data_IF_727934619550
#
_entry.id   IF_727934619550
#
_cell.length_a   1.000
_cell.length_b   1.000
_cell.length_c   1.000
_cell.angle_alpha   90.00
_cell.angle_beta   90.00
_cell.angle_gamma   90.00
#
_symmetry.space_group_name_H-M   'P 1'
#
loop_
_entity.id
_entity.type
_entity.pdbx_description
1 polymer ?
#
# COMPACT_ATOMS: atom_id res chain seq x y z
N UNK A 1 11.09 -50.29 -6.39
CA UNK A 1 11.97 -49.07 -6.03
C UNK A 1 11.49 -48.15 -7.15
N UNK A 2 10.52 -48.51 -8.47
CA UNK A 2 10.22 -47.69 -9.23
C UNK A 2 8.85 -46.69 -9.24
N UNK A 3 8.50 -47.34 -8.48
CA UNK A 3 6.59 -46.97 -8.12
C UNK A 3 6.39 -45.45 -7.28
N UNK A 4 7.05 -45.39 -5.67
CA UNK A 4 7.28 -44.65 -4.86
C UNK A 4 8.15 -43.44 -5.64
N UNK A 5 8.87 -43.88 -6.69
CA UNK A 5 9.89 -42.30 -7.19
C UNK A 5 8.58 -41.49 -8.14
N UNK A 6 8.06 -41.70 -8.90
CA UNK A 6 7.03 -41.00 -9.20
C UNK A 6 5.71 -40.28 -8.47
N UNK A 7 5.58 -40.69 -7.33
CA UNK A 7 4.29 -40.42 -7.07
C UNK A 7 5.30 -38.76 -5.68
N UNK A 8 6.51 -39.00 -5.70
CA UNK A 8 7.31 -38.16 -5.06
C UNK A 8 7.47 -36.94 -6.02
N UNK A 9 7.56 -37.10 -6.79
CA UNK A 9 7.61 -36.12 -8.47
C UNK A 9 6.48 -35.51 -8.50
N UNK A 10 5.74 -36.00 -8.77
CA UNK A 10 3.91 -34.97 -8.45
C UNK A 10 3.78 -34.47 -7.83
N UNK A 11 4.13 -34.69 -5.84
CA UNK A 11 4.16 -33.72 -5.03
C UNK A 11 5.08 -32.40 -4.98
N UNK A 12 6.62 -32.69 -5.40
CA UNK A 12 7.44 -31.74 -5.73
C UNK A 12 7.26 -30.53 -7.13
N UNK A 13 6.36 -31.09 -7.77
CA UNK A 13 5.61 -30.20 -8.85
C UNK A 13 4.57 -29.29 -8.15
N UNK A 14 3.44 -29.97 -7.36
CA UNK A 14 1.94 -29.27 -6.35
C UNK A 14 2.85 -27.90 -5.74
N UNK A 15 4.01 -28.21 -5.03
CA UNK A 15 4.64 -27.24 -3.97
C UNK A 15 5.22 -26.06 -4.78
N UNK A 16 5.62 -26.55 -6.10
CA UNK A 16 5.99 -25.30 -7.21
C UNK A 16 4.82 -24.43 -7.61
N UNK A 17 4.07 -25.25 -7.54
CA UNK A 17 2.69 -23.97 -8.53
C UNK A 17 1.77 -23.59 -7.64
N UNK A 18 1.90 -23.28 -6.21
CA UNK A 18 1.27 -23.38 -4.75
C UNK A 18 2.95 -21.77 -4.43
N UNK A 19 3.73 -21.35 -4.97
CA UNK A 19 4.73 -20.69 -4.65
C UNK A 19 4.81 -19.60 -6.00
N UNK A 20 3.52 -19.72 -6.79
CA UNK A 20 3.70 -19.23 -8.12
C UNK A 20 2.77 -17.89 -8.19
N UNK A 21 2.33 -17.65 -6.89
CA UNK A 21 2.27 -15.67 -6.76
C UNK A 21 3.34 -15.55 -6.01
N UNK A 22 4.47 -14.88 -6.99
CA UNK A 22 5.41 -13.97 -6.39
C UNK A 22 5.01 -12.89 -6.03
N UNK A 23 4.56 -12.49 -4.91
CA UNK A 23 3.86 -11.14 -4.41
C UNK A 23 4.99 -10.59 -4.73
N UNK A 24 5.38 -9.91 -5.99
CA UNK A 24 6.05 -8.95 -6.80
C UNK A 24 5.99 -7.77 -5.77
N UNK A 25 7.36 -7.63 -4.98
CA UNK A 25 7.17 -5.95 -4.44
C UNK A 25 6.70 -5.03 -5.07
N UNK A 26 5.63 -4.20 -4.49
CA UNK A 26 5.51 -3.41 -5.52
C UNK A 26 6.45 -1.75 -5.78
N UNK A 27 7.47 -2.22 -5.25
CA UNK A 27 8.95 -1.27 -5.02
C UNK A 27 9.35 -1.37 -6.56
N UNK A 28 9.57 -2.22 -7.27
CA UNK A 28 9.60 -2.65 -8.39
C UNK A 28 8.87 -1.65 -10.05
N UNK A 29 8.03 -0.97 -9.26
CA UNK A 29 7.02 -0.34 -10.02
C UNK A 29 6.67 0.82 -9.81
N UNK A 30 7.70 1.62 -8.91
CA UNK A 30 8.25 3.11 -8.97
C UNK A 30 7.90 3.74 -9.98
N UNK A 31 7.35 4.87 -10.67
CA UNK A 31 7.29 5.88 -11.55
C UNK A 31 7.07 6.61 -11.06
N UNK A 32 6.70 7.76 -11.76
CA UNK A 32 6.45 9.57 -11.54
C UNK A 32 5.21 9.78 -12.44
N UNK A 33 4.50 10.40 -11.63
CA UNK A 33 3.23 11.31 -12.42
C UNK A 33 3.13 11.21 -13.84
N UNK A 34 4.26 12.06 -14.69
CA UNK A 34 4.11 12.28 -15.94
C UNK A 34 4.18 10.51 -17.07
N UNK A 35 4.45 9.42 -16.02
CA UNK A 35 4.29 7.93 -16.66
C UNK A 35 3.12 7.52 -16.50
N UNK A 36 1.88 8.03 -17.44
CA UNK A 36 0.70 7.11 -17.29
C UNK A 36 0.56 5.85 -17.09
N UNK A 37 1.51 5.07 -17.82
CA UNK A 37 1.74 3.59 -17.66
C UNK A 37 2.45 3.05 -16.87
N UNK A 38 3.26 3.20 -16.35
CA UNK A 38 3.67 2.96 -15.45
C UNK A 38 2.90 3.23 -14.19
N UNK A 39 2.14 4.45 -13.84
CA UNK A 39 1.20 4.82 -12.84
C UNK A 39 0.14 4.02 -12.78
N UNK A 40 -0.43 3.27 -13.78
CA UNK A 40 -1.88 2.15 -14.49
C UNK A 40 -1.28 1.13 -13.86
N UNK A 41 0.00 0.99 -14.23
CA UNK A 41 0.41 -0.65 -13.60
C UNK A 41 0.73 -0.29 -11.98
N UNK A 42 1.45 0.49 -11.13
CA UNK A 42 1.48 0.82 -9.81
C UNK A 42 0.36 0.88 -9.25
N UNK A 43 -0.66 1.10 -9.50
CA UNK A 43 -2.00 1.44 -8.73
C UNK A 43 -2.79 0.26 -9.23
N UNK A 44 -2.89 -0.23 -10.73
CA UNK A 44 -3.65 -1.58 -10.62
C UNK A 44 -3.25 -3.10 -10.24
N UNK A 45 -2.19 -2.15 -9.14
CA UNK A 45 -1.44 -4.01 -8.65
C UNK A 45 -1.42 -4.22 -7.27
N UNK A 46 -1.84 -2.37 -6.54
CA UNK A 46 -2.14 -2.41 -5.14
C UNK A 46 -3.53 -3.49 -4.63
N UNK A 47 -3.40 -3.57 -3.48
CA UNK A 47 -3.97 -4.10 -2.92
C UNK A 47 -5.46 -3.33 -2.67
N UNK A 48 -6.62 -3.45 -3.18
CA UNK A 48 -7.44 -1.91 -2.64
C UNK A 48 -9.10 -2.54 -1.62
N UNK A 49 -8.60 -3.86 -1.15
CA UNK A 49 -9.66 -4.32 -0.35
C UNK A 49 -9.50 -3.52 0.61
N UNK A 50 -10.58 -2.85 1.52
CA UNK A 50 -12.20 -3.51 0.99
C UNK A 50 -12.85 -2.63 0.44
N UNK A 51 -11.92 -1.51 -0.14
CA UNK A 51 -12.57 -0.90 -1.34
C UNK A 51 -12.46 -1.38 -2.65
N UNK A 52 -13.09 -1.02 -3.79
CA UNK A 52 -12.70 -1.20 -5.58
C UNK A 52 -12.16 0.04 -6.07
N UNK A 53 -11.18 0.08 -6.41
CA UNK A 53 -10.40 1.25 -7.33
C UNK A 53 -11.45 1.54 -8.20
N UNK A 54 -12.04 2.28 -8.36
CA UNK A 54 -13.00 2.67 -10.06
C UNK A 54 -12.18 3.62 -11.00
N UNK A 55 -11.36 4.42 -10.76
CA UNK A 55 -10.30 5.69 -11.30
C UNK A 55 -9.26 6.25 -10.54
N UNK A 56 -8.70 6.72 -11.64
CA UNK A 56 -7.54 8.09 -10.94
C UNK A 56 -7.76 9.12 -12.14
N UNK A 57 -6.58 9.96 -10.86
CA UNK A 57 -6.80 11.30 -11.71
C UNK A 57 -5.28 12.14 -11.07
N UNK A 58 -5.07 12.70 -12.30
CA UNK A 58 -4.18 13.56 -11.86
C UNK A 58 -4.42 15.28 -11.50
N UNK A 59 -4.33 16.29 -11.06
CA UNK A 59 -4.23 17.33 -10.10
C UNK A 59 -2.83 17.88 -10.33
N UNK A 60 -2.47 18.76 -10.64
CA UNK A 60 -0.84 19.08 -10.95
C UNK A 60 -0.17 17.87 -10.45
N UNK A 61 0.32 18.22 -9.25
CA UNK A 61 1.25 16.67 -8.19
C UNK A 61 0.62 15.86 -7.35
N UNK A 62 -0.84 16.23 -7.24
CA UNK A 62 -1.58 15.18 -6.46
C UNK A 62 -2.27 14.18 -7.07
N UNK A 63 -2.28 13.33 -6.80
CA UNK A 63 -2.86 11.97 -6.90
C UNK A 63 -4.56 11.36 -6.66
N UNK A 64 -5.49 11.93 -6.92
CA UNK A 64 -6.94 11.43 -6.67
C UNK A 64 -7.21 10.19 -7.21
N UNK A 65 -7.53 9.34 -6.40
CA UNK A 65 -7.76 7.95 -6.35
C UNK A 65 -9.36 7.79 -6.02
N UNK A 66 -10.25 7.28 -7.08
CA UNK A 66 -11.45 7.30 -6.54
C UNK A 66 -11.96 5.89 -6.07
N UNK A 67 -12.28 5.53 -5.00
CA UNK A 67 -12.57 4.46 -4.51
C UNK A 67 -14.14 3.96 -4.69
N UNK A 68 -15.14 3.08 -4.06
CA UNK A 68 -16.25 2.73 -3.88
C UNK A 68 -16.36 1.70 -3.09
N UNK A 69 -17.36 1.43 -3.08
CA UNK A 69 -17.98 0.39 -1.88
C UNK A 69 -18.35 0.69 -0.25
N UNK A 70 -18.69 0.00 0.05
CA UNK A 70 -19.41 -0.04 1.38
C UNK A 70 -18.80 -0.83 2.46
N UNK A 71 -17.53 -0.47 2.86
CA UNK A 71 -16.80 -1.41 3.75
C UNK A 71 -17.20 -2.10 5.58
N UNK A 72 -17.90 -3.40 4.98
CA UNK A 72 -17.87 -3.65 6.50
C UNK A 72 -16.90 -4.24 7.28
N UNK A 73 -16.01 -3.52 7.35
CA UNK A 73 -15.07 -3.41 8.58
C UNK A 73 -15.10 -2.34 9.70
N UNK A 74 -14.32 -2.03 10.42
CA UNK A 74 -14.29 -1.31 11.57
C UNK A 74 -13.40 0.29 10.90
N UNK A 75 -13.50 1.03 11.42
CA UNK A 75 -13.46 2.84 10.87
C UNK A 75 -12.01 2.83 11.13
N UNK A 76 -11.21 2.23 12.02
CA UNK A 76 -9.96 1.87 12.05
C UNK A 76 -9.07 1.19 11.23
N UNK A 77 -9.70 -0.10 10.58
CA UNK A 77 -9.35 -0.64 9.31
C UNK A 77 -9.23 -0.15 8.46
N UNK A 78 -10.41 0.94 8.04
CA UNK A 78 -10.70 1.88 7.15
C UNK A 78 -9.75 2.49 7.00
N UNK A 79 -9.11 3.01 7.67
CA UNK A 79 -8.57 4.56 8.23
C UNK A 79 -6.74 3.97 7.89
N UNK A 80 -6.16 2.62 8.51
CA UNK A 80 -4.94 2.12 7.90
C UNK A 80 -5.04 1.27 6.73
N UNK A 81 -6.17 1.12 6.02
CA UNK A 81 -6.09 0.49 4.36
C UNK A 81 -5.81 2.04 3.73
N UNK A 82 -6.60 3.03 4.08
CA UNK A 82 -6.40 4.36 3.18
C UNK A 82 -5.09 5.26 3.89
N UNK A 83 -4.54 5.08 4.71
CA UNK A 83 -3.19 5.11 5.28
C UNK A 83 -2.23 4.33 4.39
N UNK A 84 -2.23 3.43 4.49
CA UNK A 84 -1.17 2.59 3.68
C UNK A 84 -0.84 2.48 2.22
N UNK A 85 -1.59 2.86 1.59
CA UNK A 85 -1.94 2.76 0.23
C UNK A 85 -1.48 4.66 -0.15
N UNK A 86 -1.96 5.44 0.93
CA UNK A 86 -1.66 7.00 0.54
C UNK A 86 0.09 6.74 0.75
N UNK A 87 0.58 6.33 1.70
CA UNK A 87 1.91 5.92 1.43
C UNK A 87 2.91 5.46 1.20
N UNK A 88 2.21 4.10 0.06
CA UNK A 88 2.56 3.79 -0.79
C UNK A 88 2.73 4.60 -1.86
N UNK A 89 1.77 5.34 -2.32
CA UNK A 89 1.95 6.00 -3.42
C UNK A 89 2.63 7.07 -3.03
N UNK A 90 2.91 7.85 -2.13
CA UNK A 90 4.05 8.71 -1.89
C UNK A 90 5.60 8.32 -2.00
N UNK A 91 5.64 7.40 -1.90
CA UNK A 91 6.85 6.51 -1.50
C UNK A 91 7.42 5.96 -3.07
N UNK A 92 6.51 5.50 -3.53
CA UNK A 92 7.35 5.04 -4.98
C UNK A 92 6.50 6.14 -6.43
N UNK A 93 5.63 6.96 -5.94
CA UNK A 93 5.68 8.24 -7.17
C UNK A 93 6.38 9.05 -6.94
N UNK A 94 6.07 10.96 -7.73
CA UNK A 94 6.34 11.92 -6.99
C UNK A 94 5.30 12.91 -6.89
N UNK A 95 4.13 12.36 -6.59
CA UNK A 95 3.27 12.85 -5.80
C UNK A 95 3.58 13.82 -4.54
N UNK A 96 3.13 14.50 -4.01
CA UNK A 96 2.74 15.43 -2.63
C UNK A 96 1.81 15.66 -2.33
N UNK A 97 1.01 14.74 -2.79
CA UNK A 97 -0.60 14.52 -1.86
C UNK A 97 -1.25 12.88 -2.80
N UNK A 98 -2.25 12.78 -1.83
CA UNK A 98 -3.04 11.47 -2.34
C UNK A 98 -4.22 11.91 -1.78
N UNK A 99 -5.09 12.22 -2.70
CA UNK A 99 -6.65 12.07 -2.28
C UNK A 99 -7.61 11.02 -2.67
N UNK A 100 -8.31 10.82 -1.65
CA UNK A 100 -9.49 9.54 -2.18
C UNK A 100 -10.66 10.16 -2.40
N UNK A 101 -11.53 10.07 -3.42
CA UNK A 101 -12.84 10.79 -3.48
C UNK A 101 -13.52 9.47 -3.27
N UNK A 102 -14.64 9.70 -2.01
CA UNK A 102 -16.21 8.61 -1.32
C UNK A 102 -16.39 9.44 -0.76
N UNK A 103 -17.66 9.38 -0.76
CA UNK A 103 -18.71 10.28 0.64
C UNK A 103 -18.75 9.92 2.16
N UNK A 104 -18.16 8.31 2.06
CA UNK A 104 -18.18 8.18 3.58
C UNK A 104 -16.72 7.09 3.85
N UNK A 105 -15.71 8.05 3.76
CA UNK A 105 -14.04 7.84 3.58
C UNK A 105 -14.19 8.58 4.89
N UNK A 106 -13.24 7.96 6.03
CA UNK A 106 -13.06 8.89 7.12
C UNK A 106 -12.26 9.39 7.40
N UNK A 107 -11.12 8.71 5.95
CA UNK A 107 -9.82 9.19 6.29
C UNK A 107 -9.46 9.84 4.18
N UNK A 108 -9.73 10.78 3.90
CA UNK A 108 -9.58 11.36 2.43
C UNK A 108 -8.51 11.88 2.04
N UNK A 109 -6.76 12.40 2.76
CA UNK A 109 -6.17 12.97 2.25
C UNK A 109 -4.90 12.41 2.96
N UNK A 110 -3.53 12.21 2.29
CA UNK A 110 -2.53 12.39 2.92
C UNK A 110 -1.43 13.10 1.75
N UNK A 111 -0.90 14.31 2.47
CA UNK A 111 0.05 14.80 1.73
C UNK A 111 1.63 13.88 2.51
N UNK A 112 2.70 14.55 1.86
CA UNK A 112 4.07 14.18 2.16
C UNK A 112 4.32 14.52 3.80
N UNK A 113 3.88 16.24 4.02
CA UNK A 113 4.22 17.00 5.55
C UNK A 113 3.65 15.55 6.73
N UNK A 114 2.30 15.27 6.65
CA UNK A 114 1.74 14.10 7.45
C UNK A 114 1.99 13.29 7.17
N UNK A 115 2.59 13.01 6.44
CA UNK A 115 3.20 11.00 6.38
C UNK A 115 4.65 11.13 6.56
N UNK A 116 5.10 11.87 6.58
CA UNK A 116 6.70 12.26 7.23
C UNK A 116 6.67 12.51 8.59
N UNK A 117 5.60 13.10 8.92
CA UNK A 117 5.47 13.24 10.51
C UNK A 117 5.27 11.90 11.46
N UNK A 118 4.11 11.50 10.80
CA UNK A 118 3.89 10.04 11.37
C UNK A 118 4.99 8.48 11.54
N UNK A 119 5.64 8.82 10.20
CA UNK A 119 6.96 7.95 9.49
C UNK A 119 8.08 8.29 10.93
N UNK A 120 8.56 9.23 10.84
CA UNK A 120 9.56 10.22 11.87
C UNK A 120 8.87 9.98 13.40
N UNK A 121 7.85 10.28 13.64
CA UNK A 121 7.26 9.40 15.25
C UNK A 121 7.28 7.96 15.19
N UNK A 122 6.90 6.97 14.70
CA UNK A 122 6.96 5.91 14.43
C UNK A 122 8.46 4.91 14.06
N UNK A 123 9.05 5.44 13.22
CA UNK A 123 10.04 4.11 12.47
C UNK A 123 11.40 4.95 12.45
N UNK A 124 11.84 6.76 12.55
CA UNK A 124 12.63 7.91 12.65
C UNK A 124 13.11 7.80 11.59
N UNK A 125 12.05 7.60 10.57
CA UNK A 125 12.56 8.23 8.56
C UNK A 125 11.16 9.02 7.96
N UNK A 126 11.89 9.52 7.05
CA UNK A 126 10.92 10.28 5.84
C UNK A 126 10.20 9.13 4.63
N UNK A 127 9.31 9.38 3.91
CA UNK A 127 9.19 9.14 2.68
C UNK A 127 9.89 8.79 1.65
N UNK A 128 11.28 9.97 1.57
CA UNK A 128 12.21 9.49 0.71
C UNK A 128 13.53 9.02 1.02
N UNK A 129 13.23 8.14 2.58
CA UNK A 129 14.59 6.96 3.27
C UNK A 129 13.78 5.91 2.24
N UNK A 130 12.65 5.52 2.69
CA UNK A 130 11.49 4.66 2.14
C UNK A 130 11.84 4.29 0.36
N UNK A 131 11.88 5.27 -0.47
CA UNK A 131 12.22 5.35 -1.85
C UNK A 131 13.21 5.38 -2.18
N UNK A 132 14.51 4.58 -1.08
CA UNK A 132 16.16 4.42 -1.84
C UNK A 132 16.35 2.83 -1.69
N UNK A 133 15.61 2.26 -0.76
CA UNK A 133 15.61 0.72 -0.73
C UNK A 133 14.72 0.09 -1.41
N UNK A 134 14.17 -1.10 -1.60
CA UNK A 134 13.36 -1.74 -1.33
C UNK A 134 12.78 -2.61 -0.17
N UNK A 135 14.43 -3.18 0.46
CA UNK A 135 14.41 -3.69 1.80
C UNK A 135 13.44 -2.80 2.59
N UNK A 136 13.94 -1.42 2.30
CA UNK A 136 13.27 -0.79 3.51
C UNK A 136 11.62 -0.39 3.50
N UNK A 137 11.22 -0.54 2.55
CA UNK A 137 10.14 -0.23 1.72
C UNK A 137 9.21 -1.39 1.84
N UNK A 138 9.54 -2.67 1.97
CA UNK A 138 8.91 -4.24 2.24
C UNK A 138 8.93 -3.97 3.62
N UNK A 139 9.98 -3.57 4.28
CA UNK A 139 9.74 -3.50 5.91
C UNK A 139 8.68 -2.31 6.43
N UNK A 140 8.95 -1.04 5.72
CA UNK A 140 7.70 -0.79 5.90
C UNK A 140 6.55 -0.66 5.86
N UNK A 141 6.10 -1.17 4.61
CA UNK A 141 4.43 -1.67 4.32
C UNK A 141 4.20 -3.29 5.41
N UNK A 142 5.18 -4.20 5.68
CA UNK A 142 5.38 -4.97 6.55
C UNK A 142 4.50 -4.61 7.82
N UNK A 143 5.55 -3.38 8.24
CA UNK A 143 5.39 -3.02 9.49
C UNK A 143 3.55 -2.28 9.71
N UNK A 144 3.29 -1.51 9.01
CA UNK A 144 2.43 -0.30 8.49
C UNK A 144 0.94 -1.65 8.43
N UNK A 145 0.89 -3.05 7.89
CA UNK A 145 0.20 -4.05 7.78
C UNK A 145 -0.04 -4.72 9.41
N UNK A 146 1.10 -4.77 10.52
CA UNK A 146 0.96 -5.44 11.17
C UNK A 146 0.58 -4.49 12.23
N UNK A 147 0.88 -2.93 12.01
CA UNK A 147 0.38 -2.44 13.32
C UNK A 147 -1.13 -2.03 13.30
N UNK A 148 -1.62 -1.83 15.15
CA UNK A 148 -3.31 -1.71 14.84
C UNK A 148 -3.33 -0.32 14.80
N UNK A 149 -4.57 0.39 14.39
CA UNK A 149 -4.82 1.60 13.99
C UNK A 149 -5.96 2.00 14.85
N UNK A 150 -6.08 2.78 15.81
CA UNK A 150 -6.95 2.86 17.17
C UNK A 150 -7.56 4.45 16.23
N UNK A 151 -8.70 4.24 15.93
CA UNK A 151 -9.08 5.68 15.02
C UNK A 151 -10.25 6.40 15.99
N UNK A 152 -9.97 6.06 16.87
CA UNK A 152 -11.18 6.14 18.26
C UNK A 152 -10.12 7.09 19.31
N UNK A 153 -8.77 6.81 19.05
CA UNK A 153 -7.35 7.31 20.02
C UNK A 153 -6.90 8.59 17.98
N UNK A 154 -7.77 8.79 17.86
CA UNK A 154 -7.13 9.91 16.75
C UNK A 154 -6.25 10.96 17.74
N UNK A 155 -5.51 10.70 18.98
CA UNK A 155 -4.32 11.05 18.65
C UNK A 155 -3.44 9.93 18.60
N UNK A 156 -3.53 9.65 17.02
CA UNK A 156 -1.58 9.76 16.62
C UNK A 156 -1.66 11.06 17.82
N UNK A 157 -0.13 10.18 18.62
CA UNK A 157 0.04 10.94 19.54
C UNK A 157 0.97 12.62 19.33
N UNK A 158 0.26 14.04 18.65
CA UNK A 158 0.48 14.57 18.93
C UNK A 158 0.00 15.33 20.50
N UNK A 159 0.90 15.85 21.47
CA UNK A 159 0.84 16.21 22.55
C UNK A 159 0.85 14.61 23.80
N UNK A 160 2.26 14.38 24.17
CA UNK A 160 3.12 15.37 24.95
C UNK A 160 4.28 15.40 24.36
#
# INVERSE_FOLDING_TARGET
MKKYFKILLVFAGLILLLTGCENKSLYSMKTDLSNEKGLKKLIGSMDWVPYKLEDYKLRNKNLEIKVSGEPDISQDESFKKTFINGVILLVLTDAEEVRYSQEKLYFGEIDRDLANEILKIKYGKEVDDYKKSQEDFDNLVESLENEKFEAGAAKFEMME
#
